data_IF_081547978963
#
_entry.id   IF_081547978963
#
_cell.length_a   1.000
_cell.length_b   1.000
_cell.length_c   1.000
_cell.angle_alpha   90.00
_cell.angle_beta   90.00
_cell.angle_gamma   90.00
#
_symmetry.space_group_name_H-M   'P 1'
#
loop_
_entity.id
_entity.type
_entity.pdbx_description
1 polymer ?
#
# COMPACT_ATOMS: atom_id res chain seq x y z
N UNK A 1 -11.01 -3.04 -19.64
CA UNK A 1 -9.51 -3.83 -19.44
C UNK A 1 -9.84 -3.95 -17.87
N UNK A 2 -9.48 -5.06 -17.10
CA UNK A 2 -9.35 -4.71 -15.69
C UNK A 2 -8.40 -4.91 -14.99
N UNK A 3 -7.87 -3.92 -13.84
CA UNK A 3 -6.50 -3.93 -13.28
C UNK A 3 -6.85 -3.92 -11.74
N UNK A 4 -6.60 -5.40 -11.21
CA UNK A 4 -6.25 -5.80 -10.18
C UNK A 4 -4.91 -5.25 -9.32
N UNK A 5 -5.20 -4.52 -8.06
CA UNK A 5 -4.22 -4.05 -7.25
C UNK A 5 -3.87 -4.43 -5.58
N UNK A 6 -2.73 -4.94 -5.57
CA UNK A 6 -2.76 -5.22 -4.12
C UNK A 6 -2.54 -3.75 -2.99
N UNK A 7 -2.17 -4.42 -1.49
CA UNK A 7 -2.10 -3.15 -0.81
C UNK A 7 -0.70 -2.36 -1.46
N UNK A 8 0.23 -2.50 -1.40
CA UNK A 8 1.37 -1.58 -2.02
C UNK A 8 1.29 -0.94 -3.13
N UNK A 9 -0.38 -0.89 -4.14
CA UNK A 9 -0.58 0.09 -4.56
C UNK A 9 -0.94 1.17 -4.20
N UNK A 10 -1.68 1.15 -3.08
CA UNK A 10 -1.83 2.05 -2.18
C UNK A 10 -1.55 2.87 -1.42
N UNK A 11 -0.06 1.85 -0.93
CA UNK A 11 1.00 2.47 -0.42
C UNK A 11 1.72 3.48 -1.34
N UNK A 12 2.02 2.79 -2.08
CA UNK A 12 2.95 3.88 -3.16
C UNK A 12 2.40 5.37 -3.19
N UNK A 13 0.81 5.22 -3.54
CA UNK A 13 0.40 6.50 -3.88
C UNK A 13 0.37 7.19 -2.37
N UNK A 14 -0.29 6.52 -1.07
CA UNK A 14 -0.74 7.35 0.18
C UNK A 14 1.15 7.95 0.44
N UNK A 15 1.80 6.73 0.42
CA UNK A 15 3.26 7.49 1.05
C UNK A 15 3.88 8.48 0.24
N UNK A 16 3.88 8.55 -1.16
CA UNK A 16 4.55 8.99 -1.94
C UNK A 16 5.66 7.91 -2.31
N UNK A 17 6.13 6.52 -2.18
CA UNK A 17 7.27 6.00 -2.56
C UNK A 17 7.47 5.91 -3.99
N UNK A 18 8.69 5.35 -4.12
CA UNK A 18 9.78 5.07 -5.77
C UNK A 18 8.57 5.05 -6.78
N UNK A 19 7.38 4.12 -6.76
CA UNK A 19 7.09 3.90 -8.14
C UNK A 19 5.17 4.56 -7.68
N UNK A 20 5.29 6.04 -7.44
CA UNK A 20 4.37 6.55 -6.79
C UNK A 20 4.09 7.29 -8.78
N UNK A 21 4.66 7.63 -9.31
CA UNK A 21 4.40 8.15 -10.64
C UNK A 21 3.38 7.50 -11.61
N UNK A 22 4.02 6.26 -11.23
CA UNK A 22 3.62 4.83 -12.27
C UNK A 22 2.11 4.37 -11.47
N UNK A 23 1.88 4.35 -10.13
CA UNK A 23 0.97 4.33 -10.01
C UNK A 23 -0.34 5.23 -10.23
N UNK A 24 0.15 6.47 -9.72
CA UNK A 24 -0.73 7.89 -10.40
C UNK A 24 -1.30 7.82 -11.57
N UNK A 25 -0.69 7.48 -12.61
CA UNK A 25 -0.71 7.32 -14.15
C UNK A 25 -1.82 5.96 -13.83
N UNK A 26 -1.75 5.41 -13.81
CA UNK A 26 -2.69 3.98 -13.52
C UNK A 26 -4.35 4.24 -13.08
N UNK A 27 -3.82 5.42 -11.65
CA UNK A 27 -5.30 5.77 -11.45
C UNK A 27 -6.00 6.68 -11.80
N UNK A 28 -5.04 7.52 -12.66
CA UNK A 28 -5.78 8.63 -14.25
C UNK A 28 -5.92 7.76 -14.96
N UNK A 29 -5.56 7.07 -15.61
CA UNK A 29 -6.47 5.53 -16.41
C UNK A 29 -7.63 5.57 -16.21
N UNK A 30 -7.94 5.49 -14.78
CA UNK A 30 -9.23 4.58 -14.53
C UNK A 30 -10.38 5.32 -14.18
N UNK A 31 -9.84 6.81 -13.47
CA UNK A 31 -10.53 7.98 -13.85
C UNK A 31 -11.14 8.99 -14.79
N UNK A 32 -10.22 8.07 -16.37
CA UNK A 32 -10.41 8.70 -17.31
C UNK A 32 -11.41 7.47 -17.90
N UNK A 33 -12.10 6.66 -17.41
CA UNK A 33 -12.45 4.92 -17.64
C UNK A 33 -12.03 4.29 -19.11
N UNK A 34 -10.98 4.44 -19.31
CA UNK A 34 -10.30 3.42 -20.59
C UNK A 34 -9.88 2.26 -19.75
N UNK A 35 -9.82 1.97 -18.39
CA UNK A 35 -9.77 1.01 -17.78
C UNK A 35 -10.50 0.89 -16.48
N UNK A 36 -10.52 -0.35 -15.83
CA UNK A 36 -11.44 -0.58 -14.57
C UNK A 36 -10.51 -0.74 -13.46
N UNK A 37 -10.10 -0.04 -12.24
CA UNK A 37 -9.25 -0.06 -10.98
C UNK A 37 -10.04 -1.36 -10.62
N UNK A 38 -9.47 -2.22 -9.71
CA UNK A 38 -10.03 -3.08 -8.80
C UNK A 38 -9.54 -3.68 -7.87
N UNK A 39 -9.74 -3.58 -6.70
CA UNK A 39 -9.08 -3.18 -5.17
C UNK A 39 -9.95 -4.11 -4.40
N UNK A 40 -9.25 -5.26 -3.48
CA UNK A 40 -9.89 -5.71 -2.45
C UNK A 40 -9.77 -4.57 -1.37
N UNK A 41 -11.09 -4.91 -0.72
CA UNK A 41 -11.02 -3.96 0.36
C UNK A 41 -10.24 -4.30 1.85
N UNK A 42 -9.58 -5.60 1.78
CA UNK A 42 -8.54 -5.56 2.67
C UNK A 42 -7.02 -4.54 2.19
N UNK A 43 -7.15 -4.33 1.07
CA UNK A 43 -5.64 -3.76 0.79
C UNK A 43 -6.10 -2.00 0.99
N UNK A 44 -7.58 -1.58 1.57
CA UNK A 44 -7.64 -0.28 1.32
C UNK A 44 -7.30 0.05 3.28
N UNK A 45 -7.44 -1.08 4.00
CA UNK A 45 -7.45 -1.11 5.11
C UNK A 45 -6.15 -1.05 5.85
N UNK A 46 -5.24 -1.36 5.28
CA UNK A 46 -3.67 -1.85 5.65
C UNK A 46 -2.68 -0.55 5.51
N UNK A 47 -3.23 0.23 4.68
CA UNK A 47 -2.23 1.49 5.05
C UNK A 47 -3.13 2.42 5.98
N UNK A 48 -3.66 2.80 6.57
CA UNK A 48 -4.76 3.26 7.91
C UNK A 48 -4.09 2.74 8.91
N UNK A 49 -3.61 1.30 8.93
CA UNK A 49 -3.10 1.00 10.36
C UNK A 49 -1.31 1.29 10.11
N UNK A 50 -1.18 1.19 8.79
CA UNK A 50 0.52 1.83 8.69
C UNK A 50 0.49 3.39 9.29
N UNK A 51 -0.45 3.74 8.75
CA UNK A 51 -0.17 5.35 8.95
C UNK A 51 -0.30 5.92 10.75
N UNK A 52 -1.51 5.04 11.60
CA UNK A 52 -1.48 5.49 12.67
C UNK A 52 -0.63 4.76 13.10
N UNK A 53 0.06 3.67 13.21
CA UNK A 53 1.83 3.08 13.43
C UNK A 53 2.92 3.87 13.76
N UNK A 54 2.58 4.81 12.39
CA UNK A 54 3.84 5.87 11.86
C UNK A 54 4.32 7.08 13.00
N UNK A 55 2.79 7.12 12.77
CA UNK A 55 2.32 8.75 13.85
C UNK A 55 2.51 8.20 15.41
N UNK A 56 1.77 7.13 16.01
CA UNK A 56 2.31 6.43 17.45
C UNK A 56 4.05 6.40 17.26
N UNK A 57 4.63 5.70 16.59
CA UNK A 57 6.40 5.35 16.71
C UNK A 57 6.97 7.34 16.39
N UNK A 58 6.68 7.99 15.26
CA UNK A 58 7.01 9.56 15.66
C UNK A 58 6.79 9.97 16.50
N UNK A 59 5.61 10.29 17.39
CA UNK A 59 5.41 10.76 18.86
C UNK A 59 5.93 10.21 19.82
N UNK A 60 6.33 9.08 19.96
CA UNK A 60 7.23 8.63 20.59
C UNK A 60 8.67 8.66 20.93
N UNK A 61 9.36 9.12 19.38
CA UNK A 61 10.38 9.45 19.20
C UNK A 61 10.74 10.73 19.73
N UNK A 62 9.72 11.55 19.17
CA UNK A 62 9.65 12.92 19.19
C UNK A 62 9.49 13.31 21.46
N UNK A 63 8.88 12.85 22.13
CA UNK A 63 8.84 12.79 23.40
C UNK A 63 10.13 12.22 24.18
N UNK A 64 10.80 10.80 23.48
CA UNK A 64 12.09 10.98 23.75
C UNK A 64 13.26 11.86 23.70
N UNK A 65 13.39 12.47 22.53
CA UNK A 65 14.39 12.95 22.09
C UNK A 65 13.65 14.37 22.94
N UNK A 66 12.90 15.33 23.32
CA UNK A 66 12.50 16.15 24.17
C UNK A 66 13.18 16.03 25.45
N UNK A 67 12.89 14.97 25.72
CA UNK A 67 13.53 14.86 27.30
C UNK A 67 15.05 14.74 27.10
N UNK A 68 15.38 14.59 26.46
CA UNK A 68 16.97 13.88 25.99
C UNK A 68 17.61 15.30 25.92
N UNK A 69 17.06 16.35 25.35
CA UNK A 69 17.24 18.06 24.93
C UNK A 69 16.71 18.64 25.88
N UNK A 70 15.94 19.03 27.08
CA UNK A 70 15.45 19.55 28.24
C UNK A 70 16.55 19.23 29.15
N UNK A 71 17.19 18.62 28.89
CA UNK A 71 18.71 18.08 30.20
C UNK A 71 19.79 18.88 29.12
N UNK A 72 20.35 18.26 28.04
CA UNK A 72 21.29 19.35 27.60
C UNK A 72 21.26 20.99 27.56
N UNK A 73 19.78 21.21 27.44
CA UNK A 73 19.78 22.63 27.35
C UNK A 73 20.01 23.84 28.75
N UNK A 74 20.51 22.45 29.91
CA UNK A 74 21.01 22.96 31.42
C UNK A 74 22.22 23.34 30.90
N UNK A 75 22.57 23.36 30.18
CA UNK A 75 24.68 23.22 29.87
C UNK A 75 24.04 24.52 28.86
N UNK A 76 24.85 25.53 29.20
CA UNK A 76 25.05 27.18 29.02
C UNK A 76 25.89 26.76 27.28
N UNK A 77 26.60 26.19 27.43
CA UNK A 77 27.38 25.87 25.82
C UNK A 77 26.68 25.57 24.93
N UNK A 78 25.49 24.40 25.33
CA UNK A 78 25.26 23.97 24.33
C UNK A 78 23.38 24.33 23.83
N UNK A 79 23.26 25.13 25.09
CA UNK A 79 21.72 25.98 25.12
C UNK A 79 21.37 26.01 23.48
N UNK A 80 22.36 27.26 22.70
CA UNK A 80 21.69 28.22 21.50
C UNK A 80 22.22 26.92 20.24
N UNK A 81 23.27 26.00 20.67
CA UNK A 81 23.17 24.83 19.47
C UNK A 81 21.95 24.09 19.16
N UNK A 82 21.38 24.23 20.31
CA UNK A 82 19.69 23.08 20.25
C UNK A 82 18.80 23.76 20.34
N UNK A 83 18.91 25.02 20.85
CA UNK A 83 17.16 25.71 20.36
C UNK A 83 17.41 26.62 18.52
N UNK A 84 18.64 26.27 18.06
CA UNK A 84 18.51 26.90 16.73
C UNK A 84 18.09 25.62 15.61
N UNK A 85 18.63 24.14 16.04
CA UNK A 85 18.90 23.17 14.93
C UNK A 85 18.10 21.96 15.13
N UNK A 86 17.57 22.05 16.44
CA UNK A 86 16.81 20.45 17.08
C UNK A 86 15.00 21.22 16.82
N UNK A 87 14.76 22.28 17.01
CA UNK A 87 13.60 22.88 17.25
C UNK A 87 12.76 22.67 15.95
N UNK A 88 13.93 22.67 15.06
CA UNK A 88 12.96 22.96 13.12
C UNK A 88 12.66 21.76 12.77
N UNK A 89 13.69 20.77 12.98
CA UNK A 89 13.50 19.27 13.04
C UNK A 89 12.37 18.62 13.51
N UNK A 90 11.78 18.63 14.67
CA UNK A 90 10.70 18.46 15.60
C UNK A 90 9.35 19.40 14.34
N UNK A 91 9.67 20.42 14.19
CA UNK A 91 8.04 21.26 13.23
C UNK A 91 8.29 20.10 12.19
N UNK A 92 9.09 19.89 11.32
CA UNK A 92 9.03 19.26 10.21
C UNK A 92 8.31 17.92 10.29
N UNK A 93 8.91 17.55 11.53
CA UNK A 93 8.22 15.64 11.68
C UNK A 93 6.48 16.24 12.32
N UNK A 94 5.84 16.95 12.60
CA UNK A 94 4.78 17.39 12.62
C UNK A 94 4.07 17.91 11.56
N UNK A 95 5.12 18.65 10.36
CA UNK A 95 4.52 18.92 9.40
C UNK A 95 3.69 17.53 8.41
N UNK A 96 5.44 16.72 8.01
CA UNK A 96 5.07 15.40 7.78
C UNK A 96 3.90 14.70 7.73
N UNK A 97 3.83 14.71 9.29
CA UNK A 97 2.11 13.90 9.73
C UNK A 97 1.49 14.43 9.07
N UNK A 98 1.31 15.91 9.27
CA UNK A 98 -0.09 16.30 8.61
C UNK A 98 -0.52 16.22 7.14
N UNK A 99 0.26 16.60 6.33
CA UNK A 99 0.79 16.19 5.18
C UNK A 99 0.30 15.25 4.93
N UNK A 100 1.12 13.83 5.44
CA UNK A 100 0.85 12.52 5.11
C UNK A 100 -0.99 11.96 5.36
N UNK A 101 -1.34 12.54 6.14
CA UNK A 101 -2.41 12.22 6.36
C UNK A 101 -3.89 12.95 5.45
N UNK A 102 -3.45 14.29 4.97
CA UNK A 102 -3.95 14.60 4.11
C UNK A 102 -3.80 14.03 2.63
N UNK A 103 -2.90 13.49 2.61
CA UNK A 103 -2.60 12.67 1.15
C UNK A 103 -3.46 11.57 0.92
N UNK A 104 -3.51 10.63 2.50
CA UNK A 104 -3.77 9.34 2.56
C UNK A 104 -5.89 10.25 2.14
N UNK A 105 -6.19 11.02 3.07
CA UNK A 105 -7.53 11.25 2.97
C UNK A 105 -7.78 11.52 1.43
N UNK A 106 -6.90 12.21 0.38
CA UNK A 106 -7.02 12.37 -0.67
C UNK A 106 -7.20 11.35 -1.99
N UNK A 107 -6.25 10.27 -1.41
CA UNK A 107 -5.75 8.95 -1.82
C UNK A 107 -7.21 8.29 -1.69
N UNK A 108 -7.46 7.94 -0.77
CA UNK A 108 -8.55 7.35 0.01
C UNK A 108 -10.04 7.91 -0.91
N UNK A 109 -10.42 9.09 -1.10
CA UNK A 109 -11.15 9.24 -1.76
C UNK A 109 -11.23 8.76 -3.09
N UNK A 110 -10.26 9.39 -3.73
CA UNK A 110 -10.39 9.34 -5.11
C UNK A 110 -10.27 7.91 -5.42
N UNK A 111 -9.75 6.75 -4.90
CA UNK A 111 -9.72 5.32 -5.28
C UNK A 111 -11.63 4.89 -5.01
N UNK A 112 -12.04 5.20 -3.99
CA UNK A 112 -13.50 5.18 -3.67
C UNK A 112 -14.01 5.98 -4.39
N UNK A 113 -13.73 6.68 -5.48
CA UNK A 113 -14.87 7.35 -5.85
C UNK A 113 -14.73 6.59 -7.63
N UNK A 114 -13.12 5.70 -7.95
CA UNK A 114 -12.85 5.83 -9.42
C UNK A 114 -12.47 4.26 -9.85
N UNK A 115 -12.31 3.78 -8.36
CA UNK A 115 -12.23 2.16 -8.55
C UNK A 115 -13.47 1.41 -7.97
N UNK A 116 -13.70 0.08 -8.47
CA UNK A 116 -14.61 -0.69 -7.87
C UNK A 116 -13.88 -1.46 -6.69
N UNK A 117 -14.47 -1.54 -5.85
CA UNK A 117 -14.28 -1.84 -4.12
C UNK A 117 -14.75 -3.56 -4.31
N UNK A 118 -13.66 -4.92 -4.11
CA UNK A 118 -14.49 -6.00 -3.61
C UNK A 118 -14.45 -6.54 -2.15
N UNK A 119 -15.41 -6.57 -2.02
CA UNK A 119 -16.44 -6.46 -0.60
C UNK A 119 -15.80 -7.87 0.33
N UNK A 120 -15.21 -7.57 1.51
CA UNK A 120 -14.70 -9.10 1.91
C UNK A 120 -15.98 -9.30 2.26
N UNK A 121 -16.09 -11.12 2.10
CA UNK A 121 -17.18 -12.10 2.54
C UNK A 121 -16.81 -13.36 3.02
N UNK A 122 -17.41 -14.16 3.51
CA UNK A 122 -17.38 -15.39 4.11
C UNK A 122 -16.81 -16.79 3.12
N UNK A 123 -17.15 -16.50 2.39
CA UNK A 123 -16.43 -17.11 0.79
C UNK A 123 -15.30 -17.05 0.60
N UNK A 124 -14.71 -15.49 0.46
CA UNK A 124 -13.39 -15.04 0.67
C UNK A 124 -12.35 -15.11 2.07
N UNK A 125 -12.65 -15.15 2.86
CA UNK A 125 -12.20 -15.52 4.21
C UNK A 125 -11.97 -17.13 4.37
N UNK A 126 -12.86 -18.19 3.97
CA UNK A 126 -12.51 -19.75 3.73
C UNK A 126 -11.52 -20.07 2.67
N UNK A 127 -11.51 -19.20 1.69
CA UNK A 127 -10.84 -19.69 0.58
C UNK A 127 -9.63 -19.45 0.64
N UNK A 128 -9.49 -17.90 1.29
CA UNK A 128 -8.07 -17.23 1.55
C UNK A 128 -7.59 -18.41 2.67
N UNK A 129 -8.10 -19.06 3.71
CA UNK A 129 -7.28 -19.86 4.72
C UNK A 129 -7.08 -21.10 3.72
N UNK A 130 -7.70 -21.55 2.95
CA UNK A 130 -7.15 -22.79 2.05
C UNK A 130 -5.72 -22.77 1.11
N UNK A 131 -5.81 -21.34 0.49
CA UNK A 131 -4.47 -20.57 -0.21
C UNK A 131 -3.39 -20.22 0.87
N UNK A 132 -3.48 -19.90 2.41
CA UNK A 132 -2.42 -19.71 2.73
C UNK A 132 -1.82 -21.31 3.05
N UNK A 133 -2.29 -22.35 3.33
CA UNK A 133 -1.98 -23.35 3.32
C UNK A 133 -1.42 -24.36 2.12
N UNK A 134 -1.92 -23.96 0.82
CA UNK A 134 -1.77 -24.41 -0.34
C UNK A 134 -0.59 -23.78 -0.92
N UNK A 135 -0.50 -22.68 -0.70
CA UNK A 135 0.16 -21.79 -1.37
C UNK A 135 1.80 -21.04 -0.23
N UNK A 136 1.53 -21.20 0.49
CA UNK A 136 2.41 -20.78 1.89
C UNK A 136 2.10 -19.42 1.69
N UNK A 137 1.53 -18.32 1.36
CA UNK A 137 0.97 -17.39 1.61
C UNK A 137 0.90 -16.76 2.94
N UNK A 138 1.38 -15.45 3.02
CA UNK A 138 0.89 -14.51 4.52
C UNK A 138 -0.76 -14.35 4.11
N UNK A 139 -1.25 -14.23 5.27
CA UNK A 139 -2.66 -13.94 5.56
C UNK A 139 -3.07 -12.90 4.82
N UNK A 140 -2.62 -12.04 4.99
CA UNK A 140 -2.80 -10.89 3.89
C UNK A 140 -2.99 -11.15 2.34
N UNK A 141 -1.65 -11.45 2.34
CA UNK A 141 -1.52 -11.92 0.38
C UNK A 141 -2.98 -12.46 0.27
N UNK A 142 -2.87 -13.81 0.85
CA UNK A 142 -4.02 -15.10 0.69
C UNK A 142 -5.65 -14.20 0.54
N UNK A 143 -5.64 -13.28 1.61
CA UNK A 143 -7.21 -12.73 1.32
C UNK A 143 -7.02 -11.78 0.36
N UNK A 144 -5.94 -10.86 -0.10
CA UNK A 144 -6.20 -10.04 -1.60
C UNK A 144 -6.24 -11.09 -2.89
N UNK A 145 -5.76 -12.61 -2.78
CA UNK A 145 -5.67 -13.77 -3.69
C UNK A 145 -7.01 -13.52 -4.04
N UNK A 146 -7.82 -14.56 -2.92
CA UNK A 146 -8.75 -14.54 -2.40
C UNK A 146 -10.23 -14.39 -2.82
N UNK A 147 -9.69 -12.55 -2.98
CA UNK A 147 -10.18 -11.36 -3.06
C UNK A 147 -10.64 -11.45 -4.90
N UNK A 148 -9.03 -11.17 -5.41
CA UNK A 148 -9.30 -10.98 -6.74
C UNK A 148 -9.81 -12.40 -7.50
N UNK A 149 -9.32 -13.79 -7.18
CA UNK A 149 -10.27 -15.19 -7.71
C UNK A 149 -11.79 -14.65 -7.33
N UNK A 150 -12.06 -14.48 -6.11
CA UNK A 150 -13.51 -14.44 -6.22
C UNK A 150 -14.59 -13.56 -7.22
N UNK A 151 -13.78 -12.16 -7.78
CA UNK A 151 -14.00 -11.31 -8.47
C UNK A 151 -13.90 -11.76 -9.81
N UNK A 152 -12.98 -12.21 -10.44
CA UNK A 152 -12.72 -13.30 -11.49
C UNK A 152 -14.05 -14.01 -11.74
N UNK A 153 -13.75 -14.80 -10.93
CA UNK A 153 -14.70 -15.64 -11.62
C UNK A 153 -16.19 -15.65 -11.68
N UNK A 154 -15.95 -14.14 -10.80
CA UNK A 154 -17.77 -14.03 -10.99
C UNK A 154 -18.21 -12.97 -12.35
N UNK A 155 -17.05 -12.15 -12.98
CA UNK A 155 -17.43 -11.01 -13.38
C UNK A 155 -16.62 -11.64 -14.50
N UNK A 156 -15.92 -12.40 -14.69
CA UNK A 156 -15.41 -13.10 -16.36
C UNK A 156 -15.06 -12.31 -17.13
N UNK A 157 -14.12 -11.11 -16.79
CA UNK A 157 -13.74 -10.06 -17.87
C UNK A 157 -12.99 -10.63 -18.95
N UNK A 158 -12.88 -9.85 -20.40
CA UNK A 158 -12.27 -10.05 -21.31
C UNK A 158 -10.38 -9.87 -21.84
N UNK A 159 -10.29 -8.57 -20.59
CA UNK A 159 -9.01 -8.58 -20.37
C UNK A 159 -8.72 -8.27 -18.76
N UNK A 160 -8.12 -8.81 -18.07
CA UNK A 160 -7.31 -8.65 -16.75
C UNK A 160 -5.82 -8.50 -16.44
N UNK A 161 -5.43 -7.93 -15.58
CA UNK A 161 -4.12 -8.19 -16.05
C UNK A 161 -4.10 -7.80 -13.45
N UNK A 162 -3.52 -8.49 -13.28
CA UNK A 162 -2.75 -7.95 -11.37
C UNK A 162 -1.40 -7.97 -11.58
N UNK A 163 -1.62 -6.57 -10.58
CA UNK A 163 -0.24 -5.63 -10.37
C UNK A 163 0.10 -6.07 -9.09
N UNK A 164 1.53 -6.28 -8.97
CA UNK A 164 1.69 -6.89 -7.19
C UNK A 164 2.97 -6.17 -7.75
N UNK A 165 3.97 -6.04 -6.55
CA UNK A 165 5.15 -5.57 -6.12
C UNK A 165 5.90 -6.89 -5.35
N UNK A 166 6.30 -7.25 -6.08
CA UNK A 166 7.36 -8.48 -6.00
C UNK A 166 8.52 -7.96 -4.90
N UNK A 167 8.55 -8.40 -3.75
CA UNK A 167 9.93 -7.55 -2.81
C UNK A 167 10.91 -8.58 -3.21
N UNK A 168 11.08 -9.52 -4.24
CA UNK A 168 12.32 -10.46 -4.34
C UNK A 168 13.24 -10.09 -6.23
N UNK A 169 12.29 -9.24 -6.53
CA UNK A 169 13.31 -8.84 -7.81
C UNK A 169 13.94 -7.55 -7.83
N UNK A 170 15.19 -7.53 -7.70
CA UNK A 170 16.05 -6.91 -7.90
C UNK A 170 16.28 -5.98 -8.92
N UNK A 171 15.25 -5.86 -10.38
CA UNK A 171 15.11 -5.41 -11.28
C UNK A 171 14.60 -3.85 -11.33
N UNK A 172 15.27 -3.06 -11.84
CA UNK A 172 14.85 -1.42 -11.90
C UNK A 172 13.34 -1.77 -12.94
N UNK A 173 12.22 -2.65 -12.98
CA UNK A 173 11.25 -2.83 -12.63
C UNK A 173 10.43 -3.54 -11.82
N UNK A 174 10.12 -2.93 -10.47
CA UNK A 174 9.28 -3.69 -9.45
C UNK A 174 7.94 -4.16 -9.48
N UNK A 175 7.05 -3.58 -10.63
CA UNK A 175 5.77 -4.06 -10.63
C UNK A 175 6.02 -5.34 -11.89
N UNK A 176 5.66 -6.42 -11.57
CA UNK A 176 5.48 -7.15 -12.35
C UNK A 176 4.20 -7.70 -13.09
N UNK A 177 3.51 -7.47 -14.43
CA UNK A 177 2.41 -7.30 -14.74
C UNK A 177 1.82 -8.97 -14.75
N UNK A 178 1.11 -9.36 -14.02
CA UNK A 178 0.42 -10.74 -14.67
C UNK A 178 -0.47 -10.82 -15.06
N UNK A 179 -0.88 -11.16 -17.12
CA UNK A 179 -1.84 -11.02 -17.70
C UNK A 179 -2.33 -12.47 -16.96
N UNK A 180 -4.18 -12.50 -16.72
CA UNK A 180 -4.74 -13.22 -16.54
C UNK A 180 -6.21 -13.56 -17.78
N UNK A 181 -5.69 -14.65 -18.20
CA UNK A 181 -6.41 -15.33 -19.62
C UNK A 181 -7.24 -16.12 -19.23
N UNK A 182 -8.40 -15.60 -20.21
CA UNK A 182 -10.16 -16.29 -19.44
C UNK A 182 -10.28 -17.90 -19.56
N UNK A 183 -9.15 -18.51 -20.09
CA UNK A 183 -9.32 -20.12 -20.25
C UNK A 183 -8.91 -20.55 -18.98
N UNK A 184 -8.46 -20.13 -18.10
CA UNK A 184 -8.09 -21.18 -17.14
C UNK A 184 -8.00 -20.11 -16.14
N UNK A 185 -9.08 -19.47 -15.25
CA UNK A 185 -9.23 -18.62 -13.80
C UNK A 185 -8.49 -19.30 -12.32
N UNK A 186 -7.80 -20.56 -12.65
CA UNK A 186 -6.78 -21.04 -11.83
C UNK A 186 -5.13 -20.52 -12.23
N UNK A 187 -4.89 -19.61 -12.73
CA UNK A 187 -3.70 -19.58 -13.27
C UNK A 187 -3.87 -17.68 -12.75
N UNK A 188 -3.68 -17.21 -11.89
CA UNK A 188 -3.14 -16.26 -11.72
C UNK A 188 -1.72 -16.41 -11.34
N UNK A 189 -0.79 -16.31 -12.32
CA UNK A 189 0.89 -16.65 -12.02
C UNK A 189 1.21 -15.18 -11.30
N UNK A 190 1.11 -15.53 -10.02
CA UNK A 190 1.80 -14.71 -9.20
C UNK A 190 3.76 -15.07 -9.66
N UNK A 191 4.30 -14.56 -10.58
CA UNK A 191 5.43 -14.42 -11.55
C UNK A 191 6.83 -14.97 -10.60
N UNK A 192 7.02 -16.49 -10.22
CA UNK A 192 7.57 -16.97 -9.10
C UNK A 192 7.72 -18.10 -9.72
N UNK A 193 8.69 -18.37 -10.92
CA UNK A 193 9.66 -19.49 -11.64
C UNK A 193 10.69 -18.90 -12.37
N UNK A 194 11.69 -18.90 -11.10
CA UNK A 194 13.33 -19.30 -11.38
C UNK A 194 13.22 -20.57 -11.85
N UNK A 195 13.49 -20.96 -12.77
CA UNK A 195 13.19 -22.74 -13.74
C UNK A 195 15.10 -21.29 -13.77
N UNK A 196 15.96 -22.76 -13.22
CA UNK A 196 17.30 -23.00 -13.50
C UNK A 196 18.36 -22.13 -12.23
#
# INVERSE_FOLDING_TARGET
MNIYVETNFVLELVFEQEQFKSCEEILLLSEQKPATLIIPAYSLAEPHEKLIRQARNRKALQQSLDREFKQLERTVSYKNRIQNNIREFFNLLVEIDVEETKRFAKYRNRLLSYADIIPLNGNILSEAATYENRYALMPQDALVYASVLFHLQQNQPTIACFLSRNSRDNDARKYSWVAIESESYENIYCYNRKRF
#
